data_IF_748814274110
#
_entry.id   IF_748814274110
#
_cell.length_a   1.000
_cell.length_b   1.000
_cell.length_c   1.000
_cell.angle_alpha   90.00
_cell.angle_beta   90.00
_cell.angle_gamma   90.00
#
_symmetry.space_group_name_H-M   'P 1'
#
loop_
_entity.id
_entity.type
_entity.pdbx_description
1 polymer ?
#
# COMPACT_ATOMS: atom_id res chain seq x y z
N UNK A 1 29.70 -1.66 11.64
CA UNK A 1 30.28 0.58 11.22
C UNK A 1 29.51 1.17 12.40
N UNK A 2 30.15 1.58 13.72
CA UNK A 2 29.64 2.45 14.32
C UNK A 2 29.25 3.88 13.74
N UNK A 3 28.41 4.34 13.46
CA UNK A 3 27.86 5.47 13.00
C UNK A 3 28.08 6.37 14.26
N UNK A 4 29.48 7.29 13.99
CA UNK A 4 29.48 8.40 15.02
C UNK A 4 29.00 9.51 14.65
N UNK A 5 27.54 9.85 15.39
CA UNK A 5 26.64 10.69 15.20
C UNK A 5 27.34 12.28 15.80
N UNK A 6 27.29 13.29 14.82
CA UNK A 6 28.00 14.52 15.33
C UNK A 6 26.75 15.10 14.73
N UNK A 7 26.33 16.44 16.12
CA UNK A 7 25.15 17.38 16.08
C UNK A 7 25.99 18.14 15.38
N UNK A 8 25.26 18.98 14.33
CA UNK A 8 25.75 20.49 14.62
C UNK A 8 24.36 21.66 14.27
N UNK A 9 24.65 22.63 14.69
CA UNK A 9 23.47 23.71 14.43
C UNK A 9 23.56 24.28 13.77
N UNK A 10 24.28 24.13 13.08
CA UNK A 10 24.87 25.25 11.54
C UNK A 10 25.21 24.53 10.25
N UNK A 11 25.37 23.28 10.34
CA UNK A 11 25.70 22.50 8.64
C UNK A 11 25.01 23.06 7.68
N UNK A 12 25.19 23.67 6.84
CA UNK A 12 24.87 24.58 5.53
C UNK A 12 24.71 23.63 4.60
N UNK A 13 25.57 22.24 4.79
CA UNK A 13 26.16 21.25 3.49
C UNK A 13 24.86 20.04 3.90
N UNK A 14 23.88 20.00 4.93
CA UNK A 14 22.82 19.38 4.90
C UNK A 14 23.12 17.61 4.89
N UNK A 15 24.48 17.10 5.29
CA UNK A 15 25.56 15.90 5.00
C UNK A 15 25.27 15.32 6.62
N UNK A 16 25.17 15.97 7.47
CA UNK A 16 25.39 15.29 8.83
C UNK A 16 23.95 15.63 9.69
N UNK A 17 23.07 14.64 9.96
CA UNK A 17 21.60 14.84 10.48
C UNK A 17 21.15 14.25 11.83
N UNK A 18 20.78 14.88 12.57
CA UNK A 18 20.21 14.34 13.43
C UNK A 18 19.43 12.73 13.55
N UNK A 19 20.24 12.01 13.98
CA UNK A 19 19.39 10.67 13.48
C UNK A 19 17.50 10.58 13.37
N UNK A 20 17.13 11.30 14.73
CA UNK A 20 15.59 11.23 14.53
C UNK A 20 15.12 12.38 13.07
N UNK A 21 15.64 12.95 12.99
CA UNK A 21 15.42 13.55 11.68
C UNK A 21 16.03 12.77 10.08
N UNK A 22 16.83 11.92 10.11
CA UNK A 22 17.53 11.44 8.89
C UNK A 22 18.82 10.52 9.49
N UNK A 23 18.75 9.21 9.07
CA UNK A 23 20.04 8.55 9.17
C UNK A 23 20.52 8.47 7.90
N UNK A 24 21.70 8.09 7.53
CA UNK A 24 22.78 7.70 6.29
C UNK A 24 22.11 6.46 5.92
N UNK A 25 21.51 5.48 6.68
CA UNK A 25 21.46 3.92 6.07
C UNK A 25 19.88 4.48 6.04
N UNK A 26 18.89 5.46 6.23
CA UNK A 26 18.00 5.58 6.28
C UNK A 26 17.42 6.47 5.25
N UNK A 27 18.48 7.67 4.62
CA UNK A 27 18.51 8.20 3.65
C UNK A 27 18.93 6.95 2.39
N UNK A 28 19.83 6.01 2.44
CA UNK A 28 20.15 5.22 1.46
C UNK A 28 18.56 4.17 1.36
N UNK A 29 17.77 4.29 2.02
CA UNK A 29 16.64 3.05 2.14
C UNK A 29 15.78 4.00 1.29
N UNK A 30 15.24 5.22 1.75
CA UNK A 30 14.86 6.14 0.90
C UNK A 30 14.97 6.77 -0.44
N UNK A 31 16.21 6.72 -0.85
CA UNK A 31 17.03 6.65 -2.01
C UNK A 31 16.64 5.07 -3.13
N UNK A 32 16.80 3.81 -2.38
CA UNK A 32 16.44 2.78 -2.89
C UNK A 32 15.00 2.84 -3.65
N UNK A 33 14.18 3.06 -2.53
CA UNK A 33 12.88 3.48 -2.98
C UNK A 33 12.27 4.28 -3.83
N UNK A 34 13.17 5.18 -3.91
CA UNK A 34 12.86 6.56 -4.78
C UNK A 34 12.71 6.02 -6.21
N UNK A 35 14.55 5.16 -6.38
CA UNK A 35 14.64 4.64 -7.43
C UNK A 35 13.11 3.85 -8.42
N UNK A 36 12.45 3.01 -7.36
CA UNK A 36 11.28 2.46 -7.57
C UNK A 36 10.12 2.97 -8.07
N UNK A 37 10.18 4.18 -7.85
CA UNK A 37 8.99 5.04 -7.94
C UNK A 37 9.44 6.34 -9.21
N UNK A 38 10.36 6.01 -9.66
CA UNK A 38 11.10 6.82 -11.15
C UNK A 38 11.94 8.00 -10.50
N UNK A 39 12.39 8.25 -9.30
CA UNK A 39 12.98 9.44 -8.12
C UNK A 39 11.93 10.33 -7.88
N UNK A 40 10.61 9.87 -8.10
CA UNK A 40 10.08 10.51 -6.68
C UNK A 40 10.03 10.74 -5.43
N UNK A 41 10.04 11.67 -4.35
CA UNK A 41 10.77 11.92 -3.11
C UNK A 41 9.81 10.65 -2.17
N UNK A 42 10.45 10.15 -1.08
CA UNK A 42 10.27 9.30 -0.03
C UNK A 42 10.55 9.65 1.38
N UNK A 43 9.64 9.56 1.85
CA UNK A 43 9.71 9.54 3.61
C UNK A 43 9.28 8.07 3.98
N UNK A 44 10.05 7.56 4.30
CA UNK A 44 10.17 6.09 5.52
C UNK A 44 9.75 6.27 6.66
N UNK A 45 8.99 5.71 7.06
CA UNK A 45 8.04 5.78 8.75
C UNK A 45 8.03 3.79 9.38
N UNK A 46 8.27 3.80 10.79
CA UNK A 46 8.18 3.08 11.60
C UNK A 46 6.92 1.31 11.04
N UNK A 47 5.89 1.90 10.00
CA UNK A 47 4.93 0.99 9.90
C UNK A 47 4.05 1.81 8.99
N UNK A 48 3.34 0.45 7.95
CA UNK A 48 2.36 0.83 6.84
C UNK A 48 1.36 1.64 7.77
N UNK A 49 0.70 1.43 8.41
CA UNK A 49 -0.29 2.09 9.32
C UNK A 49 0.32 3.47 9.97
N UNK A 50 1.19 3.80 9.89
CA UNK A 50 2.33 5.16 10.51
C UNK A 50 2.17 6.02 8.98
N UNK A 51 2.41 5.06 7.77
CA UNK A 51 2.54 6.33 6.42
C UNK A 51 1.13 6.67 6.19
N UNK A 52 -0.19 5.80 6.80
CA UNK A 52 -1.22 6.47 6.71
C UNK A 52 -1.73 7.62 7.16
N UNK A 53 -1.56 7.31 8.75
CA UNK A 53 -1.65 8.38 9.63
C UNK A 53 -0.58 9.63 9.57
N UNK A 54 0.44 9.31 9.13
CA UNK A 54 1.09 10.66 9.30
C UNK A 54 0.89 11.62 7.82
N UNK A 55 0.44 10.82 6.84
CA UNK A 55 0.26 11.73 5.38
C UNK A 55 -1.23 12.18 5.63
N UNK A 56 -2.53 11.39 6.61
CA UNK A 56 -3.21 12.02 7.11
C UNK A 56 -3.60 13.53 7.42
N UNK A 57 -2.46 13.05 8.70
CA UNK A 57 -2.40 14.41 9.79
C UNK A 57 -1.83 15.60 8.75
N UNK A 58 -0.96 15.43 7.64
CA UNK A 58 -0.08 15.94 6.94
C UNK A 58 -1.17 17.21 5.95
N UNK A 59 -1.82 16.23 6.00
CA UNK A 59 -3.02 16.95 4.70
C UNK A 59 -3.67 17.46 5.44
N UNK A 60 -4.38 16.97 6.46
CA UNK A 60 -5.22 17.75 7.51
C UNK A 60 -4.73 19.02 8.14
N UNK A 61 -3.56 18.82 8.21
CA UNK A 61 -2.97 20.12 8.93
C UNK A 61 -2.40 21.56 7.61
N UNK A 62 -2.46 20.63 6.44
CA UNK A 62 -2.35 21.62 5.77
C UNK A 62 -3.54 22.49 5.23
N UNK A 63 -4.90 21.59 5.64
CA UNK A 63 -5.98 22.40 5.04
C UNK A 63 -6.87 22.66 6.49
N UNK A 64 -5.52 23.27 7.50
CA UNK A 64 -5.86 24.19 8.52
C UNK A 64 -7.09 23.09 9.40
N UNK A 65 -7.25 21.94 9.39
CA UNK A 65 -8.08 21.02 10.24
C UNK A 65 -9.86 21.28 9.71
N UNK A 66 -9.54 21.61 8.28
CA UNK A 66 -10.66 21.82 7.90
C UNK A 66 -11.14 19.97 7.33
N UNK A 67 -12.57 19.62 7.54
CA UNK A 67 -12.87 18.26 7.47
C UNK A 67 -12.96 17.96 5.43
N UNK A 68 -12.67 16.70 5.61
CA UNK A 68 -12.92 16.37 3.80
C UNK A 68 -13.79 15.26 4.01
N UNK A 69 -14.40 14.79 2.83
CA UNK A 69 -15.07 13.89 2.67
C UNK A 69 -14.37 12.55 2.33
N UNK A 70 -14.45 11.31 2.65
CA UNK A 70 -13.84 10.19 2.17
C UNK A 70 -14.50 9.38 1.55
N UNK A 71 -13.38 8.89 0.64
CA UNK A 71 -14.29 7.50 -0.30
C UNK A 71 -13.01 6.37 0.23
N UNK A 72 -13.73 5.49 0.99
CA UNK A 72 -12.84 4.13 0.97
C UNK A 72 -13.18 2.98 0.03
N UNK A 73 -12.31 2.41 -0.39
CA UNK A 73 -12.39 0.92 -0.74
C UNK A 73 -13.05 0.34 0.03
N UNK A 74 -14.16 -0.29 -0.34
CA UNK A 74 -14.81 -1.41 0.60
C UNK A 74 -14.03 -2.79 0.61
N UNK A 75 -12.84 -3.17 -0.16
CA UNK A 75 -11.86 -3.97 0.28
C UNK A 75 -10.36 -3.87 0.36
N UNK A 76 -10.38 -3.22 1.96
CA UNK A 76 -9.26 -2.35 2.55
C UNK A 76 -8.51 -3.27 3.58
N UNK A 77 -7.19 -3.00 4.38
CA UNK A 77 -6.92 -3.39 5.26
C UNK A 77 -7.56 -2.86 6.27
N UNK A 78 -8.05 -3.81 7.72
CA UNK A 78 -8.66 -3.40 8.26
C UNK A 78 -8.62 -2.55 9.78
N UNK A 79 -7.84 -2.32 9.51
CA UNK A 79 -6.94 -1.46 10.65
C UNK A 79 -6.77 0.55 9.75
N UNK A 80 -7.18 0.02 8.40
CA UNK A 80 -7.32 1.59 7.90
C UNK A 80 -8.36 2.37 7.99
N UNK A 81 -9.46 1.10 8.08
CA UNK A 81 -10.93 1.79 8.16
C UNK A 81 -11.36 2.35 9.41
N UNK A 82 -10.13 1.85 10.50
CA UNK A 82 -10.15 1.73 11.90
C UNK A 82 -9.84 3.05 12.36
N UNK A 83 -8.56 3.73 11.83
CA UNK A 83 -7.94 4.89 10.90
C UNK A 83 -8.85 6.11 10.99
N UNK A 84 -9.34 5.77 9.88
CA UNK A 84 -10.38 6.45 9.41
C UNK A 84 -11.64 7.24 10.40
N UNK A 85 -12.42 6.07 10.77
CA UNK A 85 -13.35 6.11 11.64
C UNK A 85 -12.61 7.29 13.29
N UNK A 86 -11.38 6.95 13.76
CA UNK A 86 -10.76 7.97 14.44
C UNK A 86 -10.28 8.74 14.19
N UNK A 87 -10.06 9.78 13.08
CA UNK A 87 -10.06 10.89 12.57
C UNK A 87 -11.89 11.29 12.05
N UNK A 88 -12.35 10.20 11.68
CA UNK A 88 -13.83 10.79 11.87
C UNK A 88 -14.59 11.44 13.33
N UNK A 89 -14.59 10.74 14.54
CA UNK A 89 -15.29 10.81 15.65
C UNK A 89 -13.85 11.38 16.72
N UNK A 90 -12.60 11.16 16.83
CA UNK A 90 -12.33 11.78 17.98
C UNK A 90 -11.38 13.03 17.38
N UNK A 91 -11.28 13.31 15.73
CA UNK A 91 -10.42 14.38 15.27
C UNK A 91 -11.61 15.61 14.54
N UNK A 92 -12.77 14.60 14.29
CA UNK A 92 -13.60 15.56 13.61
C UNK A 92 -13.12 16.18 12.45
N UNK A 93 -12.35 15.52 11.80
CA UNK A 93 -11.81 15.91 10.48
C UNK A 93 -12.21 15.35 9.33
N UNK A 94 -12.84 14.61 9.36
CA UNK A 94 -14.13 13.90 8.09
C UNK A 94 -15.06 14.09 8.57
N UNK A 95 -15.68 14.88 7.76
CA UNK A 95 -17.41 15.15 7.06
C UNK A 95 -18.23 13.59 7.17
N UNK A 96 -17.56 12.89 5.98
CA UNK A 96 -18.44 11.84 5.57
C UNK A 96 -17.61 10.49 5.77
N UNK A 97 -17.92 9.54 5.51
CA UNK A 97 -17.34 7.98 5.03
C UNK A 97 -18.30 7.55 3.90
N UNK A 98 -17.63 7.80 2.59
CA UNK A 98 -18.73 6.41 1.47
C UNK A 98 -17.52 5.53 1.31
N UNK A 99 -18.17 3.80 1.67
CA UNK A 99 -17.25 2.88 1.28
C UNK A 99 -17.92 3.05 -1.04
N UNK A 100 -16.76 2.38 -1.21
CA UNK A 100 -16.97 2.38 -2.83
C UNK A 100 -16.25 0.89 -3.33
N UNK A 101 -17.37 0.27 -4.13
CA UNK A 101 -16.98 -0.87 -4.57
C UNK A 101 -16.14 -0.83 -5.73
N UNK A 102 -14.80 -1.05 -5.96
CA UNK A 102 -13.99 -0.35 -6.87
C UNK A 102 -14.07 -1.53 -8.40
N UNK A 103 -14.85 -2.60 -8.19
CA UNK A 103 -15.01 -3.38 -9.35
C UNK A 103 -15.86 -2.58 -10.52
N UNK A 104 -16.69 -1.71 -10.25
CA UNK A 104 -17.64 -0.83 -11.10
C UNK A 104 -17.43 0.93 -11.51
N UNK A 105 -17.33 0.88 -12.74
CA UNK A 105 -16.93 2.26 -13.40
C UNK A 105 -17.90 3.47 -13.13
N UNK A 106 -18.83 2.71 -13.10
CA UNK A 106 -20.26 3.60 -12.86
C UNK A 106 -20.35 4.19 -11.53
N UNK A 107 -20.16 3.06 -10.43
CA UNK A 107 -19.83 3.10 -9.28
C UNK A 107 -19.00 4.40 -8.69
N UNK A 108 -18.23 3.64 -9.48
CA UNK A 108 -16.63 5.04 -8.78
C UNK A 108 -17.08 6.61 -9.43
N UNK A 109 -17.98 6.33 -10.99
CA UNK A 109 -17.95 8.02 -11.57
C UNK A 109 -19.49 8.72 -10.33
N UNK A 110 -20.00 7.68 -10.19
CA UNK A 110 -21.83 8.29 -9.27
C UNK A 110 -20.97 8.73 -8.09
N UNK A 111 -19.95 8.17 -7.38
CA UNK A 111 -19.64 8.52 -6.05
C UNK A 111 -19.01 9.40 -6.16
N UNK A 112 -17.77 9.80 -7.00
CA UNK A 112 -17.18 11.25 -7.13
C UNK A 112 -18.12 12.29 -7.34
N UNK A 113 -19.23 11.82 -8.23
CA UNK A 113 -20.28 12.93 -9.07
C UNK A 113 -20.71 13.74 -7.49
N UNK A 114 -21.24 12.68 -6.76
CA UNK A 114 -21.65 13.38 -4.85
C UNK A 114 -20.93 14.68 -4.63
N UNK A 115 -19.43 14.19 -4.26
CA UNK A 115 -18.66 15.33 -4.16
C UNK A 115 -17.97 16.14 -4.31
N UNK A 116 -19.06 16.88 -6.02
CA UNK A 116 -18.39 17.62 -6.80
C UNK A 116 -17.81 18.96 -6.12
N UNK A 117 -16.75 19.63 -6.48
CA UNK A 117 -16.06 20.25 -6.39
C UNK A 117 -15.59 20.72 -4.12
N UNK A 118 -15.95 19.43 -3.93
CA UNK A 118 -15.57 19.47 -2.37
C UNK A 118 -14.90 18.83 -2.17
N UNK A 119 -13.44 18.99 -0.67
CA UNK A 119 -12.37 18.45 -0.25
C UNK A 119 -12.99 17.15 0.15
N UNK A 120 -12.11 16.29 -1.07
CA UNK A 120 -12.44 15.02 -1.32
C UNK A 120 -10.91 14.28 -0.84
N UNK A 121 -10.83 13.11 -0.12
CA UNK A 121 -9.80 12.03 -0.15
C UNK A 121 -10.45 10.91 -0.38
N UNK A 122 -9.98 10.35 -1.74
CA UNK A 122 -10.28 8.67 -1.92
C UNK A 122 -9.00 7.87 -1.18
N UNK A 123 -8.85 6.87 -0.98
CA UNK A 123 -8.21 5.74 -0.21
C UNK A 123 -8.56 4.92 -0.93
N UNK A 124 -7.58 3.97 -1.98
CA UNK A 124 -7.72 2.35 -2.27
C UNK A 124 -6.68 1.89 -2.43
N UNK A 125 -6.54 0.49 -2.34
CA UNK A 125 -5.62 -0.28 -2.40
C UNK A 125 -5.43 -0.99 -3.99
N UNK A 126 -4.18 -0.69 -4.79
CA UNK A 126 -3.65 -0.51 -5.63
C UNK A 126 -4.28 -2.37 -6.83
N UNK A 127 -4.49 -3.04 -5.35
CA UNK A 127 -4.94 -4.77 -5.97
C UNK A 127 -6.09 -4.41 -4.16
N UNK A 128 -7.13 -4.89 -4.53
CA UNK A 128 -7.66 -4.93 -2.72
C UNK A 128 -7.42 -6.23 -2.00
N UNK A 129 -7.08 -5.88 -0.85
CA UNK A 129 -7.11 -7.50 -0.12
C UNK A 129 -7.76 -7.48 0.22
N UNK A 130 -8.31 -9.19 0.48
CA UNK A 130 -8.06 -10.24 -0.24
C UNK A 130 -8.04 -10.43 -1.55
N UNK A 131 -9.10 -9.80 -2.27
CA UNK A 131 -9.84 -10.50 -3.71
C UNK A 131 -8.95 -10.10 -4.63
N UNK A 132 -8.53 -9.14 -4.69
CA UNK A 132 -7.87 -8.44 -5.96
C UNK A 132 -8.49 -7.85 -6.73
N UNK A 133 -9.20 -6.90 -6.58
CA UNK A 133 -10.16 -6.06 -7.41
C UNK A 133 -8.93 -4.92 -7.65
N UNK A 134 -9.27 -4.69 -8.92
CA UNK A 134 -8.02 -3.35 -9.42
C UNK A 134 -9.15 -2.52 -9.71
N UNK A 135 -8.67 -1.50 -9.23
CA UNK A 135 -9.47 0.69 -9.34
C UNK A 135 -9.06 0.87 -11.01
N UNK A 136 -10.11 1.38 -11.91
CA UNK A 136 -9.59 1.36 -13.06
C UNK A 136 -9.20 2.81 -12.90
N UNK A 137 -7.37 3.29 -12.95
CA UNK A 137 -7.22 4.51 -13.18
C UNK A 137 -7.42 5.22 -14.59
N UNK A 138 -7.78 4.48 -15.70
CA UNK A 138 -8.31 5.20 -16.35
C UNK A 138 -9.18 6.37 -16.37
N UNK A 139 -10.10 6.45 -15.16
CA UNK A 139 -10.91 7.34 -14.88
C UNK A 139 -10.72 8.48 -14.03
N UNK A 140 -9.05 8.63 -13.75
CA UNK A 140 -8.67 9.61 -12.93
C UNK A 140 -8.68 11.09 -13.47
N UNK A 141 -8.51 11.24 -14.73
CA UNK A 141 -8.54 12.06 -15.68
C UNK A 141 -10.34 12.83 -15.31
N UNK A 142 -11.33 11.58 -16.17
CA UNK A 142 -12.45 12.45 -15.34
C UNK A 142 -13.16 12.72 -13.94
N UNK A 143 -12.47 12.05 -13.46
CA UNK A 143 -12.97 12.02 -11.97
C UNK A 143 -12.52 13.68 -11.24
N UNK A 144 -10.81 13.81 -11.91
CA UNK A 144 -10.62 15.53 -11.89
C UNK A 144 -11.18 16.45 -12.20
N UNK A 145 -12.09 16.55 -13.46
CA UNK A 145 -12.74 17.22 -14.31
C UNK A 145 -14.07 17.38 -13.08
N UNK A 146 -14.25 16.25 -12.50
CA UNK A 146 -15.66 16.24 -11.49
C UNK A 146 -15.51 17.02 -10.35
N UNK A 147 -14.41 16.88 -9.60
CA UNK A 147 -13.78 17.23 -8.46
C UNK A 147 -12.30 17.51 -8.70
N UNK A 148 -11.90 19.19 -8.39
CA UNK A 148 -10.42 19.74 -8.82
C UNK A 148 -9.50 19.78 -7.22
N UNK A 149 -10.89 19.62 -6.26
CA UNK A 149 -10.32 19.72 -4.64
C UNK A 149 -9.66 17.90 -4.35
N UNK A 150 -10.19 17.20 -5.18
CA UNK A 150 -10.09 15.56 -4.96
C UNK A 150 -8.29 14.97 -4.69
N UNK A 151 -7.86 14.26 -3.68
CA UNK A 151 -6.82 13.87 -3.64
C UNK A 151 -6.73 12.13 -3.16
N UNK A 152 -5.68 11.99 -4.26
CA UNK A 152 -6.32 10.29 -4.63
C UNK A 152 -4.76 9.44 -3.55
N UNK A 153 -4.90 8.67 -3.27
CA UNK A 153 -4.09 8.00 -2.00
C UNK A 153 -4.26 6.28 -2.55
N UNK A 154 -2.88 6.08 -2.99
CA UNK A 154 -2.83 4.50 -3.71
C UNK A 154 -2.27 3.53 -2.42
N UNK A 155 -2.98 2.89 -1.83
CA UNK A 155 -1.82 1.53 -0.81
C UNK A 155 -1.60 0.81 -1.87
N UNK A 156 -0.18 0.88 -2.27
CA UNK A 156 0.59 -0.39 -3.21
C UNK A 156 1.31 -1.55 -2.56
N UNK A 157 0.98 -1.89 -1.53
CA UNK A 157 1.95 -2.70 -0.84
C UNK A 157 1.69 -4.13 -1.77
N UNK A 158 0.66 -4.53 -2.29
CA UNK A 158 0.44 -5.88 -2.88
C UNK A 158 0.75 -5.80 -3.80
N UNK A 159 0.78 -4.91 -4.79
CA UNK A 159 1.96 -4.80 -6.24
C UNK A 159 3.24 -4.39 -5.87
N UNK A 160 3.73 -3.69 -5.12
CA UNK A 160 4.95 -2.85 -5.09
C UNK A 160 5.11 -1.99 -6.38
N UNK A 161 6.26 -1.22 -6.11
CA UNK A 161 6.39 -0.55 -7.37
C UNK A 161 7.13 -1.23 -8.58
N UNK A 162 7.53 -2.26 -8.30
CA UNK A 162 7.88 -3.18 -9.00
C UNK A 162 6.55 -3.24 -10.43
N UNK A 163 5.36 -3.66 -9.92
CA UNK A 163 4.36 -4.20 -10.90
C UNK A 163 4.12 -2.88 -11.30
N UNK A 164 3.73 -2.21 -10.43
CA UNK A 164 2.57 -0.70 -10.23
C UNK A 164 3.29 0.38 -10.26
N UNK A 165 3.10 1.67 -10.83
CA UNK A 165 3.66 2.73 -10.32
C UNK A 165 2.17 3.77 -9.91
N UNK A 166 0.87 4.06 -8.99
CA UNK A 166 -0.04 4.19 -9.05
C UNK A 166 0.22 6.25 -9.50
N UNK A 167 1.50 6.82 -9.32
CA UNK A 167 2.16 7.92 -9.51
C UNK A 167 2.00 8.53 -11.38
N UNK A 168 2.15 7.40 -11.63
CA UNK A 168 2.00 7.07 -13.53
C UNK A 168 0.78 7.70 -13.94
N UNK A 169 -0.14 7.07 -13.30
CA UNK A 169 -1.56 7.12 -13.59
C UNK A 169 -2.55 8.05 -12.98
N UNK A 170 -2.18 9.31 -11.79
CA UNK A 170 -2.27 10.53 -12.05
C UNK A 170 -2.58 10.51 -10.46
N UNK A 171 -2.38 9.14 -9.49
CA UNK A 171 -2.28 9.22 -7.65
C UNK A 171 -1.24 10.10 -7.15
N UNK A 172 -1.66 11.22 -6.32
CA UNK A 172 -1.13 11.93 -5.53
C UNK A 172 -0.08 11.22 -4.27
N UNK A 173 -0.53 10.58 -3.67
CA UNK A 173 0.23 9.82 -2.97
C UNK A 173 0.42 8.45 -3.09
N UNK A 174 1.62 7.50 -2.85
CA UNK A 174 1.31 6.07 -2.67
C UNK A 174 1.72 5.63 -1.63
N UNK A 175 1.25 5.02 -1.01
CA UNK A 175 1.68 3.96 0.21
C UNK A 175 1.96 2.90 0.22
N UNK A 176 3.55 2.05 0.49
CA UNK A 176 3.29 1.00 0.71
C UNK A 176 3.76 0.41 2.42
N UNK A 177 3.07 -0.78 2.90
CA UNK A 177 3.93 -1.43 3.74
C UNK A 177 5.24 -1.85 3.68
N UNK A 178 6.14 -1.81 4.03
CA UNK A 178 7.26 -2.60 3.91
C UNK A 178 7.75 -3.64 4.48
N UNK A 179 6.64 -3.85 5.55
CA UNK A 179 6.81 -5.24 6.51
C UNK A 179 6.06 -6.38 5.15
N UNK A 180 5.51 -6.48 4.26
CA UNK A 180 5.30 -7.30 3.95
C UNK A 180 6.32 -7.68 2.53
N UNK A 181 6.45 -7.11 1.11
CA UNK A 181 7.17 -7.42 -0.21
C UNK A 181 8.90 -6.92 0.47
N UNK A 182 8.56 -5.68 0.46
CA UNK A 182 9.68 -4.71 0.76
C UNK A 182 10.87 -5.45 2.06
N UNK A 183 10.46 -5.51 3.00
CA UNK A 183 11.51 -5.90 3.81
C UNK A 183 11.60 -7.96 3.55
N UNK A 184 10.65 -8.34 3.06
CA UNK A 184 10.40 -9.69 2.80
C UNK A 184 9.99 -10.34 4.19
N UNK A 185 9.12 -9.44 5.04
CA UNK A 185 8.73 -10.04 6.52
C UNK A 185 9.24 -9.82 7.64
N UNK A 186 10.83 -9.48 7.27
CA UNK A 186 11.77 -9.73 8.17
C UNK A 186 11.56 -8.84 8.83
N UNK A 187 11.01 -7.42 9.11
CA UNK A 187 10.66 -6.40 9.98
C UNK A 187 9.38 -5.44 9.65
N UNK A 188 9.12 -4.61 10.61
CA UNK A 188 7.97 -3.91 10.09
C UNK A 188 8.66 -2.62 9.84
N UNK A 189 7.67 -1.86 8.70
CA UNK A 189 8.10 -0.63 8.89
C UNK A 189 7.08 0.03 7.07
N UNK A 190 7.09 0.95 6.83
CA UNK A 190 6.38 2.05 5.94
C UNK A 190 7.59 2.95 5.12
N UNK A 191 6.15 3.43 4.26
CA UNK A 191 6.67 4.71 3.54
C UNK A 191 5.37 5.68 2.45
N UNK A 192 5.08 6.60 2.34
CA UNK A 192 4.86 7.35 1.49
C UNK A 192 5.39 7.92 0.31
N UNK A 193 5.04 8.16 -1.06
CA UNK A 193 5.89 8.51 -1.63
C UNK A 193 4.69 9.01 -2.26
N UNK A 194 5.60 10.18 -3.23
CA UNK A 194 4.37 11.22 -3.64
C UNK A 194 5.28 12.59 -4.39
N UNK A 195 4.09 13.21 -5.50
CA UNK A 195 4.21 14.40 -5.56
C UNK A 195 4.51 15.75 -5.49
N UNK A 196 3.91 15.96 -4.71
CA UNK A 196 4.18 17.07 -3.34
C UNK A 196 4.27 16.65 -1.87
N UNK A 197 5.52 16.26 -1.60
CA UNK A 197 5.88 15.93 0.03
C UNK A 197 6.31 16.86 0.79
N UNK A 198 6.47 18.31 0.62
CA UNK A 198 6.81 19.37 1.54
C UNK A 198 6.27 19.23 2.96
N UNK A 199 4.74 18.95 2.62
CA UNK A 199 3.88 19.28 3.93
C UNK A 199 4.37 17.83 4.91
N UNK A 200 4.60 16.23 4.13
CA UNK A 200 4.68 15.24 4.68
C UNK A 200 5.85 14.94 5.20
N UNK A 201 7.19 15.65 4.72
CA UNK A 201 8.55 15.54 4.81
C UNK A 201 8.36 16.37 5.99
N UNK A 202 8.04 17.21 6.19
CA UNK A 202 8.28 18.27 7.06
C UNK A 202 7.15 17.51 8.51
N UNK A 203 5.93 17.07 8.33
CA UNK A 203 5.31 16.23 9.55
C UNK A 203 6.20 15.40 10.28
N UNK A 204 6.64 14.36 9.10
CA UNK A 204 7.32 13.15 9.64
C UNK A 204 8.30 13.77 10.76
N UNK A 205 9.51 14.63 9.99
CA UNK A 205 10.41 14.55 10.78
C UNK A 205 9.66 15.64 12.44
N UNK A 206 9.32 16.67 12.13
CA UNK A 206 8.84 17.53 13.21
C UNK A 206 8.25 16.42 14.22
N UNK A 207 7.34 15.39 13.85
CA UNK A 207 6.80 14.65 14.65
C UNK A 207 7.71 13.11 15.03
N UNK A 208 8.84 13.53 14.73
CA UNK A 208 9.82 11.96 15.36
C UNK A 208 9.38 10.72 14.79
N UNK A 209 9.13 10.74 13.58
CA UNK A 209 9.00 9.41 12.64
C UNK A 209 9.93 9.38 12.34
N UNK A 210 10.64 7.85 12.24
CA UNK A 210 12.15 7.23 12.29
C UNK A 210 11.82 5.57 12.17
N UNK A 211 13.04 5.58 10.82
CA UNK A 211 12.74 4.25 11.30
C UNK A 211 14.45 3.58 11.86
N UNK A 212 14.16 2.88 12.21
CA UNK A 212 15.74 2.20 13.20
C UNK A 212 16.69 2.22 12.21
N UNK A 213 17.84 2.31 12.15
CA UNK A 213 18.96 2.10 11.21
C UNK A 213 18.80 0.17 11.05
N UNK A 214 18.59 -0.90 12.24
CA UNK A 214 18.14 -2.07 12.06
C UNK A 214 17.17 -2.02 11.30
N UNK A 215 16.20 -1.62 11.14
CA UNK A 215 14.91 -2.21 10.13
C UNK A 215 15.41 -1.75 8.95
N UNK A 216 15.88 -0.32 9.23
CA UNK A 216 16.56 0.17 7.66
C UNK A 216 17.45 -0.75 6.87
N UNK A 217 18.22 -1.13 7.13
CA UNK A 217 19.09 -2.33 7.12
C UNK A 217 18.18 -3.87 6.57
N UNK A 218 17.23 -4.12 6.93
CA UNK A 218 16.69 -5.10 6.91
C UNK A 218 16.25 -5.14 5.99
N UNK A 219 15.32 -4.05 5.89
CA UNK A 219 14.50 -3.78 4.36
C UNK A 219 15.26 -3.23 3.32
N UNK A 220 16.61 -3.10 3.53
CA UNK A 220 18.02 -2.68 2.43
C UNK A 220 18.49 -4.19 2.10
N UNK A 221 18.33 -5.10 2.35
CA UNK A 221 18.55 -6.65 2.44
C UNK A 221 17.10 -7.44 1.71
N UNK A 222 16.24 -6.96 2.15
CA UNK A 222 14.97 -7.52 1.54
C UNK A 222 14.80 -6.93 0.12
N UNK A 223 14.93 -5.66 0.01
CA UNK A 223 14.92 -4.90 -1.61
C UNK A 223 16.07 -5.81 -2.85
N UNK A 224 17.23 -6.35 -2.12
CA UNK A 224 18.17 -7.36 -2.67
C UNK A 224 17.14 -8.48 -3.86
N UNK A 225 16.47 -8.82 -3.13
CA UNK A 225 15.74 -10.55 -3.19
C UNK A 225 14.16 -9.80 -3.48
N UNK A 226 13.70 -8.46 -3.76
CA UNK A 226 12.36 -8.15 -4.21
C UNK A 226 12.00 -8.41 -5.44
N UNK A 227 13.01 -8.55 -6.64
CA UNK A 227 12.23 -8.85 -8.04
C UNK A 227 12.13 -10.38 -7.95
N UNK A 228 13.06 -11.25 -6.92
CA UNK A 228 12.41 -12.76 -7.42
C UNK A 228 11.75 -13.35 -6.35
N UNK A 229 11.26 -12.59 -5.53
CA UNK A 229 10.16 -12.64 -4.69
C UNK A 229 8.61 -11.90 -5.21
N UNK A 230 8.52 -11.17 -6.42
CA UNK A 230 7.80 -10.79 -7.22
C UNK A 230 7.68 -11.63 -8.53
N UNK A 231 8.71 -12.31 -8.68
CA UNK A 231 8.41 -13.25 -9.62
C UNK A 231 8.39 -14.88 -10.05
N UNK A 232 7.44 -14.87 -8.93
CA UNK A 232 7.14 -16.28 -8.35
C UNK A 232 6.30 -17.07 -9.70
N UNK A 233 6.99 -17.70 -10.66
CA UNK A 233 6.02 -18.54 -11.51
C UNK A 233 5.42 -19.70 -10.69
N UNK A 234 5.66 -19.72 -9.94
CA UNK A 234 4.35 -21.39 -9.37
C UNK A 234 3.21 -20.67 -8.95
N UNK A 235 3.00 -19.13 -8.56
CA UNK A 235 1.71 -18.82 -8.36
C UNK A 235 0.66 -19.35 -9.30
N UNK A 236 0.73 -18.41 -10.46
CA UNK A 236 0.01 -18.64 -11.29
C UNK A 236 -0.51 -20.48 -11.72
N UNK A 237 0.67 -21.22 -11.45
CA UNK A 237 0.20 -23.07 -11.58
C UNK A 237 -0.21 -23.34 -10.29
N UNK A 238 -0.56 -22.41 -9.23
CA UNK A 238 -1.17 -22.73 -7.73
C UNK A 238 -2.68 -22.27 -7.96
N UNK A 239 -2.69 -21.15 -8.89
CA UNK A 239 -3.92 -20.13 -9.17
C UNK A 239 -4.88 -21.09 -10.09
N UNK A 240 -4.11 -21.82 -11.02
CA UNK A 240 -4.57 -22.60 -12.54
C UNK A 240 -5.08 -23.71 -11.87
N UNK A 241 -4.22 -24.28 -10.89
CA UNK A 241 -4.27 -25.61 -10.50
C UNK A 241 -6.00 -25.11 -9.18
N UNK A 242 -5.97 -24.29 -8.46
CA UNK A 242 -7.22 -24.01 -7.82
C UNK A 242 -8.41 -24.01 -8.58
N UNK A 243 -8.66 -23.20 -9.76
CA UNK A 243 -9.40 -22.79 -10.56
C UNK A 243 -9.97 -24.31 -10.94
N UNK A 244 -9.61 -24.97 -11.24
CA UNK A 244 -9.73 -26.18 -11.87
C UNK A 244 -10.54 -27.45 -10.77
N UNK A 245 -9.76 -27.21 -9.68
CA UNK A 245 -10.32 -27.96 -8.79
C UNK A 245 -11.55 -28.56 -7.99
N UNK A 246 -11.76 -29.56 -8.34
CA UNK A 246 -13.73 -29.88 -8.11
C UNK A 246 -14.43 -29.42 -6.87
N UNK A 247 -13.37 -28.88 -5.46
CA UNK A 247 -13.81 -29.04 -4.58
C UNK A 247 -13.51 -27.22 -4.05
N UNK A 248 -12.96 -26.15 -5.19
CA UNK A 248 -13.16 -24.52 -4.88
C UNK A 248 -13.94 -24.77 -5.66
N UNK A 249 -14.79 -23.31 -5.07
CA UNK A 249 -15.76 -22.76 -5.49
C UNK A 249 -15.41 -21.54 -6.74
N UNK A 250 -14.37 -21.21 -6.07
CA UNK A 250 -13.80 -19.63 -6.94
C UNK A 250 -12.14 -19.20 -5.68
N UNK A 251 -11.48 -18.97 -7.22
CA UNK A 251 -10.50 -18.68 -7.36
C UNK A 251 -9.54 -17.70 -7.42
N UNK A 252 -10.14 -16.55 -6.44
CA UNK A 252 -9.43 -15.04 -6.81
C UNK A 252 -8.04 -14.85 -7.06
N UNK A 253 -7.26 -14.35 -8.34
CA UNK A 253 -5.98 -14.10 -8.67
C UNK A 253 -6.47 -13.11 -10.39
N UNK A 254 -5.84 -11.55 -10.07
CA UNK A 254 -6.05 -10.88 -11.37
C UNK A 254 -5.21 -11.36 -12.38
N UNK A 255 -4.09 -12.37 -12.68
CA UNK A 255 -3.98 -13.01 -13.87
C UNK A 255 -4.76 -14.29 -14.43
N UNK A 256 -6.10 -14.49 -13.47
CA UNK A 256 -6.77 -15.86 -14.19
C UNK A 256 -7.71 -14.68 -14.97
N UNK A 257 -8.41 -15.62 -15.82
CA UNK A 257 -9.28 -14.84 -17.25
C UNK A 257 -10.44 -14.53 -16.46
N UNK A 258 -10.79 -15.52 -15.60
CA UNK A 258 -11.83 -15.53 -14.87
C UNK A 258 -12.46 -14.26 -14.18
N UNK A 259 -10.88 -13.73 -13.40
CA UNK A 259 -11.19 -12.69 -12.52
C UNK A 259 -11.67 -11.50 -12.86
N UNK A 260 -12.66 -10.98 -12.49
CA UNK A 260 -13.03 -9.61 -12.72
C UNK A 260 -12.46 -8.23 -12.94
N UNK A 261 -11.05 -8.72 -12.86
CA UNK A 261 -10.07 -7.23 -13.12
C UNK A 261 -8.77 -7.69 -13.87
N UNK A 262 -9.17 -8.90 -14.32
CA UNK A 262 -8.02 -9.58 -15.68
C UNK A 262 -7.34 -8.60 -16.11
N UNK A 263 -8.66 -7.82 -16.60
CA UNK A 263 -8.36 -6.78 -18.48
C UNK A 263 -7.51 -5.41 -17.22
N UNK A 264 -7.97 -5.16 -16.30
CA UNK A 264 -6.73 -4.03 -15.84
C UNK A 264 -5.71 -4.61 -15.61
N UNK A 265 -5.63 -6.05 -15.12
CA UNK A 265 -4.07 -6.09 -14.82
C UNK A 265 -3.32 -6.33 -15.88
N UNK A 266 -4.08 -6.92 -17.28
CA UNK A 266 -3.03 -6.91 -18.14
C UNK A 266 -2.92 -5.26 -18.73
N UNK A 267 -4.36 -4.27 -18.21
CA UNK A 267 -3.62 -3.18 -18.74
C UNK A 267 -2.23 -2.27 -18.05
N UNK A 268 -2.15 -2.20 -16.70
CA UNK A 268 -1.26 -1.65 -15.68
C UNK A 268 -0.12 -2.44 -15.41
N UNK A 269 -0.38 -3.72 -15.10
CA UNK A 269 0.75 -4.43 -14.36
C UNK A 269 2.26 -4.34 -15.05
N UNK A 270 2.96 -4.33 -14.68
CA UNK A 270 4.54 -4.22 -15.20
C UNK A 270 4.32 -6.34 -15.56
N UNK A 271 4.56 -6.84 -16.71
CA UNK A 271 4.63 -8.36 -17.14
C UNK A 271 5.45 -9.00 -16.44
N UNK A 272 6.51 -8.30 -16.25
CA UNK A 272 8.21 -9.20 -15.61
C UNK A 272 7.86 -9.85 -14.11
N UNK A 273 6.46 -9.16 -13.73
CA UNK A 273 6.24 -9.56 -12.29
C UNK A 273 4.82 -9.78 -11.72
N UNK A 274 4.70 -10.64 -11.25
CA UNK A 274 3.22 -10.87 -10.62
C UNK A 274 3.25 -10.98 -8.99
N UNK A 275 2.60 -10.78 -8.41
CA UNK A 275 2.09 -10.94 -6.95
C UNK A 275 1.50 -12.31 -6.06
N UNK A 276 2.52 -13.06 -5.37
CA UNK A 276 2.40 -14.00 -4.60
C UNK A 276 1.11 -14.48 -4.18
N UNK A 277 0.04 -13.15 -4.00
CA UNK A 277 -0.73 -13.52 -2.89
C UNK A 277 -2.43 -13.82 -3.87
N UNK A 278 -3.05 -15.19 -3.53
CA UNK A 278 -4.43 -15.06 -4.13
C UNK A 278 -5.01 -15.87 -2.57
N UNK A 279 -6.31 -15.83 -3.53
CA UNK A 279 -7.22 -16.58 -2.31
C UNK A 279 -8.56 -17.29 -3.15
N UNK A 280 -9.23 -18.26 -2.50
CA UNK A 280 -9.85 -19.31 -2.80
C UNK A 280 -10.84 -19.58 -1.83
N UNK A 281 -11.70 -19.95 -2.06
CA UNK A 281 -13.04 -20.36 -1.68
C UNK A 281 -13.55 -21.95 -1.47
N UNK A 282 -14.17 -22.42 -0.33
CA UNK A 282 -14.02 -24.10 -0.63
C UNK A 282 -15.64 -24.25 0.27
N UNK A 283 -16.22 -25.56 0.01
CA UNK A 283 -17.86 -25.54 -0.01
C UNK A 283 -17.90 -26.13 1.25
N UNK A 284 -19.02 -25.07 2.00
CA UNK A 284 -19.63 -25.50 3.10
C UNK A 284 -19.00 -25.61 4.27
N UNK A 285 -17.23 -25.19 4.27
CA UNK A 285 -16.38 -25.83 5.96
C UNK A 285 -17.12 -23.62 6.35
N UNK A 286 -17.64 -24.19 7.85
CA UNK A 286 -17.32 -23.03 8.76
C UNK A 286 -15.19 -22.35 8.89
N UNK A 287 -15.52 -21.70 9.46
CA UNK A 287 -13.90 -20.73 9.84
C UNK A 287 -13.42 -21.44 10.16
N UNK A 288 -13.77 -22.40 11.59
CA UNK A 288 -12.79 -23.27 12.28
C UNK A 288 -12.16 -24.50 11.66
N UNK A 289 -13.36 -25.09 11.22
CA UNK A 289 -13.13 -26.39 10.00
C UNK A 289 -11.82 -25.90 9.22
N UNK A 290 -11.90 -24.89 8.85
CA UNK A 290 -10.83 -24.38 7.57
C UNK A 290 -9.87 -24.06 7.85
N UNK A 291 -9.50 -23.34 9.24
CA UNK A 291 -8.64 -22.97 9.93
C UNK A 291 -8.05 -24.49 10.46
N UNK A 292 -8.25 -25.41 11.08
CA UNK A 292 -8.19 -26.68 11.78
C UNK A 292 -7.88 -27.31 10.59
N UNK A 293 -8.21 -27.86 9.00
CA UNK A 293 -8.11 -28.35 7.82
C UNK A 293 -6.45 -27.71 7.66
N UNK A 294 -6.34 -26.23 7.76
CA UNK A 294 -5.18 -25.42 6.86
C UNK A 294 -4.04 -26.42 7.71
N UNK A 295 -4.19 -26.29 9.53
CA UNK A 295 -2.74 -26.29 10.30
C UNK A 295 -2.92 -27.91 10.55
N UNK A 296 -3.83 -28.88 10.01
CA UNK A 296 -3.38 -30.39 10.15
C UNK A 296 -2.53 -30.95 8.87
N UNK A 297 -3.38 -30.31 7.47
CA UNK A 297 -3.01 -30.86 6.20
C UNK A 297 -1.67 -30.25 5.71
N UNK A 298 -1.43 -28.85 5.48
CA UNK A 298 -0.47 -28.42 4.78
C UNK A 298 0.85 -29.00 5.63
N UNK A 299 1.88 -29.39 5.27
CA UNK A 299 3.54 -29.63 5.46
C UNK A 299 4.07 -28.62 4.67
N UNK A 300 3.53 -28.03 3.39
CA UNK A 300 4.18 -26.98 2.65
C UNK A 300 4.10 -25.44 2.96
N UNK A 301 2.72 -25.54 3.62
CA UNK A 301 2.11 -23.92 3.78
C UNK A 301 2.04 -24.05 5.38
N UNK A 302 2.59 -22.83 5.88
CA UNK A 302 3.00 -22.42 7.44
C UNK A 302 1.57 -21.41 7.61
N UNK A 303 0.87 -21.88 8.66
CA UNK A 303 -0.34 -20.87 9.14
C UNK A 303 -0.07 -20.25 9.81
N UNK A 304 0.60 -18.45 8.85
CA UNK A 304 0.66 -17.35 9.54
C UNK A 304 -0.23 -16.12 9.60
N UNK A 305 0.29 -15.08 9.77
CA UNK A 305 -0.41 -13.68 9.61
C UNK A 305 0.63 -13.31 8.79
N UNK A 306 0.30 -12.12 7.89
CA UNK A 306 1.41 -11.29 6.98
C UNK A 306 1.40 -12.32 5.61
N UNK A 307 2.08 -11.87 4.73
CA UNK A 307 2.73 -12.09 3.25
C UNK A 307 3.88 -11.06 2.70
N UNK A 308 4.75 -12.14 2.06
CA UNK A 308 5.63 -11.66 1.02
C UNK A 308 7.27 -11.69 1.45
N UNK A 309 6.44 -12.53 2.76
CA UNK A 309 8.10 -13.25 3.25
C UNK A 309 9.30 -14.56 2.20
N UNK A 310 9.96 -15.22 2.70
CA UNK A 310 10.98 -15.91 1.79
C UNK A 310 9.96 -17.31 1.74
N UNK A 311 8.99 -17.12 2.38
CA UNK A 311 8.27 -18.40 2.35
C UNK A 311 7.36 -18.62 0.70
N UNK A 312 7.26 -17.11 -0.18
CA UNK A 312 6.91 -17.29 -0.71
C UNK A 312 7.74 -17.68 -1.87
N UNK A 313 8.82 -18.09 -2.00
CA UNK A 313 10.50 -18.33 -3.00
C UNK A 313 9.35 -19.93 -3.96
#
# INVERSE_FOLDING_TARGET
MTEKLIFSPNNKTGELRYNRSSSNIQYKLEQEISKIYNGSKVCVCNSGMNSIDGLLHSIFISNKWNPYNIILGDEIYTDTTRLFRHFQTDYGTIKEITELDVTYDDKIMTTISRYKNEPTIIFVESCSNPNGYIFNWGLIPEMRKINKNLIIIVDNTWLTGLIFNPLKVGADYVICSTTKYYSGSGCIGGFVVGNNMKGVSDWFRIHGVHVSPHNCKVTLDGLNTLKDRMCVKYTIGVAEFLEKHPKVIECNYPILKSHKSHYLALKYWNKDYIPSVLTFTLPNMKINQTRDWLKNHTKLINYKTSYGGEDNR
#
